data_IF_030386749079
#
_entry.id   IF_030386749079
#
_cell.length_a   1.000
_cell.length_b   1.000
_cell.length_c   1.000
_cell.angle_alpha   90.00
_cell.angle_beta   90.00
_cell.angle_gamma   90.00
#
_symmetry.space_group_name_H-M   'P 1'
#
loop_
_entity.id
_entity.type
_entity.pdbx_description
1 polymer ?
#
# COMPACT_ATOMS: atom_id res chain seq x y z
N UNK A 1 -1.14 23.79 11.26
CA UNK A 1 -0.36 22.33 11.87
C UNK A 1 -0.82 22.52 13.82
N UNK A 2 -1.21 23.92 14.20
CA UNK A 2 -1.91 24.22 15.23
C UNK A 2 -2.54 22.70 15.76
N UNK A 3 -3.91 22.52 15.60
CA UNK A 3 -4.50 21.37 15.54
C UNK A 3 -3.79 19.76 15.77
N UNK A 4 -2.76 19.83 14.65
CA UNK A 4 -1.76 18.32 14.98
C UNK A 4 -0.51 18.52 16.17
N UNK A 5 -0.44 19.66 16.47
CA UNK A 5 0.50 20.28 17.34
C UNK A 5 -0.34 20.09 19.18
N UNK A 6 -1.96 20.50 18.61
CA UNK A 6 -2.77 20.12 20.17
C UNK A 6 -3.12 18.58 20.42
N UNK A 7 -3.15 17.88 18.99
CA UNK A 7 -3.05 16.81 19.52
C UNK A 7 -1.95 15.74 19.78
N UNK A 8 -0.70 16.10 19.48
CA UNK A 8 0.61 15.82 20.03
C UNK A 8 0.72 16.25 21.60
N UNK A 9 0.29 17.16 22.17
CA UNK A 9 0.28 17.26 23.15
C UNK A 9 -0.33 16.50 24.20
N UNK A 10 -1.64 16.49 23.65
CA UNK A 10 -2.74 16.01 24.53
C UNK A 10 -2.37 14.72 24.56
N UNK A 11 -1.71 13.66 23.31
CA UNK A 11 -1.69 12.26 23.29
C UNK A 11 0.24 11.73 23.34
N UNK A 12 0.99 12.90 23.49
CA UNK A 12 2.17 12.28 23.19
C UNK A 12 2.88 11.71 22.00
N UNK A 13 1.90 11.50 21.03
CA UNK A 13 1.96 10.79 19.64
C UNK A 13 2.74 12.24 18.86
N UNK A 14 4.18 12.19 18.55
CA UNK A 14 4.84 12.96 17.26
C UNK A 14 4.69 12.56 15.85
N UNK A 15 4.46 13.61 14.97
CA UNK A 15 4.78 13.53 13.49
C UNK A 15 5.93 13.00 13.41
N UNK A 16 6.72 12.07 12.49
CA UNK A 16 7.83 11.28 11.79
C UNK A 16 7.91 12.26 10.81
N UNK A 17 8.58 13.51 10.69
CA UNK A 17 8.46 14.23 9.14
C UNK A 17 9.47 12.98 8.30
N UNK A 18 10.22 11.82 8.66
CA UNK A 18 10.86 11.39 7.31
C UNK A 18 10.04 10.29 6.76
N UNK A 19 9.09 10.18 7.68
CA UNK A 19 7.53 8.89 6.88
C UNK A 19 6.71 9.92 6.42
N UNK A 20 6.57 10.67 6.29
CA UNK A 20 5.54 11.88 6.28
C UNK A 20 5.97 11.83 4.53
N UNK A 21 5.10 12.26 3.62
CA UNK A 21 5.55 12.93 2.62
C UNK A 21 3.80 13.31 1.66
N UNK A 22 3.72 14.43 1.03
CA UNK A 22 2.89 14.54 0.41
C UNK A 22 2.94 14.78 -1.04
N UNK A 23 1.98 14.00 -1.29
CA UNK A 23 1.34 13.76 -2.86
C UNK A 23 0.27 14.35 -3.27
N UNK A 24 0.52 15.52 -4.56
CA UNK A 24 -0.22 16.32 -5.38
C UNK A 24 -0.95 15.43 -6.31
N UNK A 25 -2.28 15.98 -6.49
CA UNK A 25 -3.08 15.80 -7.57
C UNK A 25 -4.03 16.99 -8.33
N UNK A 26 -3.35 17.52 -9.40
CA UNK A 26 -3.76 18.72 -10.28
C UNK A 26 -3.66 19.81 -9.68
N UNK A 27 -2.93 20.09 -8.88
CA UNK A 27 -2.45 21.09 -8.09
C UNK A 27 -1.89 22.17 -8.19
N UNK A 28 -1.92 23.31 -8.23
CA UNK A 28 -0.78 24.51 -8.99
C UNK A 28 0.57 24.82 -8.05
N UNK A 29 1.40 25.07 -8.57
CA UNK A 29 2.95 25.12 -8.13
C UNK A 29 2.82 26.43 -6.68
N UNK A 30 1.84 27.43 -6.76
CA UNK A 30 1.40 28.10 -6.08
C UNK A 30 1.07 27.79 -4.98
N UNK A 31 -0.12 26.60 -4.89
CA UNK A 31 -0.79 26.11 -3.77
C UNK A 31 -0.07 24.88 -3.18
N UNK A 32 0.90 24.43 -3.89
CA UNK A 32 1.77 23.13 -3.30
C UNK A 32 2.76 23.80 -2.68
N UNK A 33 3.54 25.45 -2.90
CA UNK A 33 4.30 26.21 -2.50
C UNK A 33 3.41 26.47 -0.77
N UNK A 34 1.92 27.10 -0.82
CA UNK A 34 1.24 26.99 0.22
C UNK A 34 1.41 26.56 1.09
N UNK A 35 0.81 25.03 0.83
CA UNK A 35 0.76 24.08 1.43
C UNK A 35 2.35 23.46 2.28
N UNK A 36 3.55 23.39 1.16
CA UNK A 36 4.74 22.64 2.08
C UNK A 36 5.03 23.91 3.31
N UNK A 37 4.73 25.06 3.26
CA UNK A 37 5.21 26.78 4.31
C UNK A 37 4.04 25.85 5.15
N UNK A 38 3.00 25.36 4.91
CA UNK A 38 2.35 25.26 6.22
C UNK A 38 2.24 24.00 7.17
N UNK A 39 2.97 22.59 5.92
CA UNK A 39 3.09 21.74 6.41
C UNK A 39 4.86 20.88 6.98
N UNK A 40 5.37 22.06 6.41
CA UNK A 40 7.08 21.23 6.69
C UNK A 40 6.92 20.09 5.78
N UNK A 41 6.19 19.01 5.16
CA UNK A 41 6.07 17.91 4.75
C UNK A 41 7.07 18.03 3.31
N UNK A 42 8.12 16.96 3.30
CA UNK A 42 8.22 16.54 1.79
C UNK A 42 7.65 16.21 0.55
N UNK A 43 7.50 16.41 -0.55
CA UNK A 43 7.22 16.25 -1.65
C UNK A 43 7.40 14.68 -2.23
N UNK A 44 6.19 13.75 -2.23
CA UNK A 44 6.50 12.51 -2.75
C UNK A 44 6.43 12.39 -4.13
N UNK A 45 7.07 11.48 -4.81
CA UNK A 45 6.90 11.23 -6.14
C UNK A 45 6.02 9.76 -6.57
N UNK A 46 5.11 9.63 -7.49
CA UNK A 46 4.22 8.51 -7.86
C UNK A 46 5.67 7.79 -9.04
N UNK A 47 5.27 6.19 -8.78
CA UNK A 47 4.63 5.41 -8.33
C UNK A 47 5.35 5.28 -6.60
N UNK A 48 4.31 5.20 -5.85
CA UNK A 48 5.20 4.73 -4.46
C UNK A 48 4.12 3.27 -3.74
N UNK A 49 4.70 2.50 -2.68
CA UNK A 49 3.26 1.17 -2.52
C UNK A 49 3.15 2.17 -0.68
N UNK A 50 2.26 1.64 -0.80
CA UNK A 50 1.22 2.23 0.33
C UNK A 50 0.62 0.69 0.72
N UNK A 51 0.58 0.23 1.71
CA UNK A 51 0.86 -0.83 2.95
C UNK A 51 0.61 -1.82 1.54
N UNK A 52 1.83 -2.17 0.78
CA UNK A 52 2.33 -3.47 0.05
C UNK A 52 1.37 -2.99 -1.74
N UNK A 53 0.38 -2.01 -1.92
CA UNK A 53 -0.07 -1.34 -2.77
C UNK A 53 0.32 -0.34 -3.58
N UNK A 54 0.79 -0.53 -4.99
CA UNK A 54 1.78 0.50 -5.88
C UNK A 54 0.22 1.36 -5.85
N UNK A 55 0.61 2.57 -5.33
CA UNK A 55 -0.27 4.10 -5.81
C UNK A 55 0.83 4.84 -7.01
N UNK A 56 -0.34 4.79 -8.25
CA UNK A 56 0.19 5.04 -9.32
C UNK A 56 -0.86 5.84 -9.74
N UNK A 57 -0.60 7.35 -10.47
CA UNK A 57 -1.28 8.11 -11.27
C UNK A 57 -2.10 7.40 -12.54
N UNK A 58 -1.26 6.40 -13.35
CA UNK A 58 -1.28 5.67 -14.31
C UNK A 58 -2.35 4.71 -14.08
N UNK A 59 -3.76 4.40 -15.24
CA UNK A 59 -3.68 2.91 -15.12
C UNK A 59 -2.97 1.44 -14.65
N UNK A 60 -3.73 0.67 -14.07
CA UNK A 60 -3.31 -0.49 -14.09
C UNK A 60 -2.97 -1.03 -14.82
N UNK A 61 -1.99 -1.90 -15.16
CA UNK A 61 -1.89 -2.66 -15.96
C UNK A 61 -1.97 -4.55 -15.79
N UNK A 62 -2.11 -5.45 -16.27
CA UNK A 62 -1.82 -6.32 -16.11
C UNK A 62 -0.56 -6.79 -15.39
N UNK A 63 0.56 -6.89 -15.50
CA UNK A 63 1.67 -6.41 -14.95
C UNK A 63 1.90 -5.93 -13.62
N UNK A 64 1.15 -5.19 -13.19
CA UNK A 64 1.23 -5.12 -11.89
C UNK A 64 0.57 -5.95 -10.88
N UNK A 65 -0.32 -6.64 -11.92
CA UNK A 65 -1.03 -7.86 -11.01
C UNK A 65 0.34 -9.08 -10.56
N UNK A 66 1.26 -9.33 -11.52
CA UNK A 66 2.13 -10.25 -11.61
C UNK A 66 2.72 -10.43 -9.71
N UNK A 67 3.09 -9.06 -9.29
CA UNK A 67 3.41 -9.01 -8.13
C UNK A 67 2.50 -9.68 -6.98
N UNK A 68 0.96 -10.12 -7.22
CA UNK A 68 0.18 -10.59 -6.87
C UNK A 68 0.66 -12.33 -6.30
N UNK A 69 0.60 -12.54 -7.81
CA UNK A 69 1.12 -13.55 -8.28
C UNK A 69 2.04 -14.39 -7.49
N UNK A 70 3.21 -13.49 -7.92
CA UNK A 70 4.69 -14.44 -7.05
C UNK A 70 4.29 -14.32 -5.40
N UNK A 71 3.58 -13.29 -5.08
CA UNK A 71 3.39 -13.47 -3.62
C UNK A 71 2.57 -14.02 -3.41
N UNK A 72 1.33 -14.81 -3.58
CA UNK A 72 0.66 -15.95 -3.59
C UNK A 72 1.91 -17.53 -3.60
N UNK A 73 2.31 -17.19 -4.53
CA UNK A 73 3.22 -18.55 -4.88
C UNK A 73 4.24 -18.88 -3.77
N UNK A 74 4.85 -17.44 -3.18
CA UNK A 74 5.91 -17.72 -2.33
C UNK A 74 5.49 -18.02 -1.49
N UNK A 75 3.87 -17.48 -0.91
CA UNK A 75 3.57 -17.55 0.62
C UNK A 75 3.14 -19.22 0.72
N UNK A 76 2.76 -20.02 -0.52
CA UNK A 76 2.41 -21.14 -0.37
C UNK A 76 3.58 -22.21 -0.43
N UNK A 77 4.88 -21.80 -0.82
CA UNK A 77 5.97 -22.23 -1.14
C UNK A 77 6.60 -22.43 0.67
N UNK A 78 6.54 -21.26 1.12
CA UNK A 78 6.87 -21.03 2.39
C UNK A 78 5.72 -21.74 3.38
N UNK A 79 4.91 -21.99 3.64
CA UNK A 79 4.03 -22.48 3.94
C UNK A 79 3.69 -24.36 3.78
N UNK A 80 3.94 -23.99 2.48
CA UNK A 80 4.16 -25.52 2.11
C UNK A 80 5.32 -27.01 2.72
N UNK A 81 6.38 -25.80 2.90
CA UNK A 81 7.47 -26.43 3.50
C UNK A 81 7.39 -27.48 4.85
N UNK A 82 6.20 -27.19 5.66
CA UNK A 82 5.48 -27.50 6.57
C UNK A 82 5.49 -29.50 6.27
N UNK A 83 5.56 -30.17 6.76
CA UNK A 83 4.63 -31.33 7.05
C UNK A 83 3.48 -31.33 7.21
N UNK A 84 3.19 -31.24 5.98
CA UNK A 84 1.64 -31.18 5.47
C UNK A 84 0.80 -32.62 5.13
N UNK A 85 0.08 -33.12 5.41
CA UNK A 85 -0.62 -34.09 4.28
C UNK A 85 -1.31 -33.73 3.15
N UNK A 86 -1.82 -34.27 2.31
CA UNK A 86 -2.16 -34.06 0.79
C UNK A 86 -3.60 -32.80 1.06
N UNK A 87 -4.27 -33.40 1.93
CA UNK A 87 -5.57 -32.82 2.11
C UNK A 87 -5.48 -31.17 2.91
N UNK A 88 -4.18 -30.74 3.31
CA UNK A 88 -3.99 -29.83 4.41
C UNK A 88 -3.15 -28.58 2.95
N UNK A 89 -2.35 -29.33 2.30
CA UNK A 89 -1.87 -28.52 0.77
C UNK A 89 -2.94 -28.51 0.64
N UNK A 90 -3.88 -29.15 -0.17
CA UNK A 90 -4.39 -28.62 -0.71
C UNK A 90 -5.53 -27.28 -0.29
N UNK A 91 -5.83 -27.37 1.13
CA UNK A 91 -6.74 -26.57 1.93
C UNK A 91 -5.70 -25.03 1.88
N UNK A 92 -4.56 -25.57 2.32
CA UNK A 92 -3.40 -23.98 2.43
C UNK A 92 -3.63 -23.45 1.05
N UNK A 93 -3.14 -24.08 -0.31
CA UNK A 93 -3.58 -23.65 -1.74
C UNK A 93 -4.49 -22.74 -1.97
N UNK A 94 -5.32 -23.00 -1.74
CA UNK A 94 -6.83 -22.74 -1.59
C UNK A 94 -7.51 -20.90 -0.70
N UNK A 95 -6.60 -21.65 0.34
CA UNK A 95 -6.87 -20.86 1.74
C UNK A 95 -6.16 -19.17 1.28
N UNK A 96 -4.66 -18.96 0.89
CA UNK A 96 -3.92 -18.72 0.42
C UNK A 96 -4.05 -17.51 -0.38
N UNK A 97 -4.32 -18.63 -1.38
CA UNK A 97 -4.77 -18.02 -2.58
C UNK A 97 -5.97 -16.58 -2.68
N UNK A 98 -7.02 -16.91 -1.76
CA UNK A 98 -8.61 -16.63 -1.37
C UNK A 98 -8.18 -14.84 -0.43
N UNK A 99 -7.51 -15.27 0.21
CA UNK A 99 -7.28 -14.27 1.04
C UNK A 99 -5.88 -13.20 0.89
N UNK A 100 -4.98 -13.84 -0.21
CA UNK A 100 -4.44 -12.60 -0.94
C UNK A 100 -5.04 -12.04 -2.13
N UNK A 101 -5.19 -12.94 -2.67
CA UNK A 101 -6.80 -12.18 -4.14
C UNK A 101 -7.68 -11.15 -3.30
N UNK A 102 -8.77 -11.50 -2.23
CA UNK A 102 -9.35 -10.70 -1.91
C UNK A 102 -8.94 -9.78 -1.42
N UNK A 103 -7.87 -9.11 -0.71
CA UNK A 103 -7.65 -8.13 0.02
C UNK A 103 -7.16 -6.93 -0.83
N UNK A 104 -6.36 -7.53 -2.49
CA UNK A 104 -6.08 -6.72 -3.59
C UNK A 104 -7.26 -6.75 -4.35
N UNK A 105 -8.38 -7.30 -4.31
CA UNK A 105 -9.71 -6.59 -4.94
C UNK A 105 -10.16 -5.79 -4.56
N UNK A 106 -10.40 -5.61 -3.00
CA UNK A 106 -10.50 -4.73 -2.16
C UNK A 106 -9.67 -3.08 -2.45
N UNK A 107 -8.94 -2.90 -2.87
CA UNK A 107 -8.07 -2.41 -2.78
C UNK A 107 -7.84 -1.70 -4.18
N UNK A 108 -8.27 -2.96 -5.33
CA UNK A 108 -7.49 -2.34 -6.34
C UNK A 108 -8.91 -2.46 -7.70
N UNK A 109 -8.69 -1.68 -8.63
CA UNK A 109 -9.90 -2.46 -9.41
C UNK A 109 -9.83 -3.55 -10.89
N UNK A 110 -10.51 -4.46 -10.34
CA UNK A 110 -9.70 -5.61 -11.41
C UNK A 110 -9.30 -5.09 -12.97
N UNK A 111 -8.04 -5.73 -13.73
CA UNK A 111 -8.16 -5.87 -14.82
C UNK A 111 -9.22 -5.36 -15.77
N UNK A 112 -9.30 -4.94 -16.49
CA UNK A 112 -10.54 -4.72 -17.81
C UNK A 112 -9.34 -5.61 -18.84
N UNK A 113 -10.17 -6.54 -19.68
CA UNK A 113 -9.58 -7.30 -20.50
C UNK A 113 -9.45 -6.41 -21.51
#
# INVERSE_FOLDING_TARGET
MAKIKDFSQSTGLHVNHSKCKIFYGGVEDRIKDSIRKVTSFAEGYLPFRYHGIPLTSKKLSIHHYMSLVDRIGERIRILSAKLLSHADRLHLIASVAFVVANYRMQCLPLPKK
#
